data_IF_584748530795
#
_entry.id   IF_584748530795
#
_cell.length_a   1.000
_cell.length_b   1.000
_cell.length_c   1.000
_cell.angle_alpha   90.00
_cell.angle_beta   90.00
_cell.angle_gamma   90.00
#
_symmetry.space_group_name_H-M   'P 1'
#
loop_
_entity.id
_entity.type
_entity.pdbx_description
1 polymer ?
#
# COMPACT_ATOMS: atom_id res chain seq x y z
N UNK A 1 -16.69 29.03 -19.05
CA UNK A 1 -15.19 28.97 -18.92
C UNK A 1 -14.64 27.79 -17.04
N UNK A 2 -13.45 26.78 -17.67
CA UNK A 2 -13.14 26.25 -17.33
C UNK A 2 -12.82 26.53 -15.95
N UNK A 3 -12.44 26.49 -14.57
CA UNK A 3 -12.22 27.10 -13.01
C UNK A 3 -10.94 27.17 -13.21
N UNK A 4 -10.10 28.36 -12.97
CA UNK A 4 -8.77 28.05 -12.53
C UNK A 4 -8.73 28.06 -10.81
N UNK A 5 -7.97 27.36 -10.19
CA UNK A 5 -7.94 27.35 -8.82
C UNK A 5 -6.30 27.70 -8.49
N UNK A 6 -5.89 28.38 -7.84
CA UNK A 6 -4.39 28.69 -7.22
C UNK A 6 -4.17 27.94 -5.68
N UNK A 7 -3.59 26.67 -5.82
CA UNK A 7 -2.74 25.47 -4.85
C UNK A 7 -1.97 26.59 -3.80
N UNK A 8 -2.09 27.32 -2.60
CA UNK A 8 -1.25 27.67 -1.29
C UNK A 8 -1.04 25.92 -0.95
N UNK A 9 0.42 26.13 -0.53
CA UNK A 9 0.81 25.07 0.18
C UNK A 9 2.52 25.53 1.25
N UNK A 10 2.44 25.10 2.47
CA UNK A 10 3.61 25.38 2.84
C UNK A 10 5.11 25.16 2.06
N UNK A 11 5.92 25.32 2.21
CA UNK A 11 7.57 25.18 1.72
C UNK A 11 8.37 25.22 2.34
N UNK A 12 8.77 26.01 2.84
CA UNK A 12 10.30 26.76 3.46
C UNK A 12 10.38 25.70 4.71
N UNK A 13 11.72 24.88 4.95
CA UNK A 13 11.99 24.41 6.18
C UNK A 13 13.39 24.22 5.93
N UNK A 14 13.76 24.48 7.49
CA UNK A 14 15.30 23.80 7.26
C UNK A 14 15.82 22.54 6.57
N UNK A 15 15.28 21.46 6.85
CA UNK A 15 15.70 20.03 6.10
C UNK A 15 14.66 20.12 4.62
N UNK A 16 16.11 19.79 3.91
CA UNK A 16 15.88 19.53 2.89
C UNK A 16 14.34 18.34 2.08
N UNK A 17 14.74 17.05 2.85
CA UNK A 17 13.67 16.39 2.75
C UNK A 17 12.28 16.58 3.10
N UNK A 18 12.38 17.51 3.61
CA UNK A 18 10.40 18.53 3.97
C UNK A 18 9.84 19.25 2.85
N UNK A 19 11.05 20.34 2.35
CA UNK A 19 11.08 21.22 1.27
C UNK A 19 10.28 19.72 0.28
N UNK A 20 11.36 18.87 -0.09
CA UNK A 20 10.75 17.78 -1.20
C UNK A 20 9.37 17.55 -0.64
N UNK A 21 8.97 16.59 0.60
CA UNK A 21 7.82 16.01 1.14
C UNK A 21 6.45 17.28 0.48
N UNK A 22 6.77 18.58 0.95
CA UNK A 22 5.71 19.79 0.68
C UNK A 22 5.59 19.60 -0.43
N UNK A 23 6.54 19.95 -1.78
CA UNK A 23 6.49 20.32 -2.71
C UNK A 23 5.75 18.92 -3.76
N UNK A 24 6.10 17.86 -3.30
CA UNK A 24 5.16 16.57 -4.06
C UNK A 24 4.02 16.22 -3.24
N UNK A 25 3.72 16.75 -1.92
CA UNK A 25 2.14 17.24 -1.91
C UNK A 25 1.34 18.36 -2.58
N UNK A 26 1.89 18.77 -3.10
CA UNK A 26 1.23 20.26 -3.80
C UNK A 26 1.54 19.85 -4.88
N UNK A 27 2.30 18.83 -5.79
CA UNK A 27 2.41 18.31 -7.12
C UNK A 27 1.52 17.30 -6.86
N UNK A 28 1.46 16.41 -6.31
CA UNK A 28 0.27 15.07 -6.12
C UNK A 28 -1.41 15.96 -6.54
N UNK A 29 -1.26 17.02 -5.34
CA UNK A 29 -2.69 17.53 -5.72
C UNK A 29 -3.30 18.29 -6.67
N UNK A 30 -2.04 18.53 -7.54
CA UNK A 30 -2.20 19.53 -8.76
C UNK A 30 -2.70 18.47 -9.59
N UNK A 31 -2.06 17.41 -9.82
CA UNK A 31 -2.02 16.01 -10.76
C UNK A 31 -3.26 15.47 -10.51
N UNK A 32 -4.09 15.31 -9.10
CA UNK A 32 -5.66 14.83 -8.75
C UNK A 32 -6.57 15.79 -9.20
N UNK A 33 -6.01 17.12 -9.33
CA UNK A 33 -6.98 18.42 -10.12
C UNK A 33 -7.21 18.29 -11.03
N UNK A 34 -6.10 18.00 -12.06
CA UNK A 34 -6.05 17.96 -13.63
C UNK A 34 -6.58 16.82 -14.02
N UNK A 35 -6.12 15.56 -12.86
CA UNK A 35 -7.20 14.84 -14.24
C UNK A 35 -8.68 14.92 -13.98
N UNK A 36 -9.34 15.81 -13.29
CA UNK A 36 -10.46 16.10 -13.01
C UNK A 36 -11.15 17.29 -14.04
N UNK A 37 -9.80 17.11 -15.04
CA UNK A 37 -10.36 18.43 -15.76
C UNK A 37 -10.84 20.06 -15.41
N UNK A 38 -9.87 19.86 -13.86
CA UNK A 38 -10.11 21.33 -13.37
C UNK A 38 -8.43 21.66 -13.86
N UNK A 39 -8.39 23.05 -13.87
CA UNK A 39 -7.29 24.12 -14.09
C UNK A 39 -6.56 24.29 -12.85
N UNK A 40 -5.10 24.40 -12.05
CA UNK A 40 -5.09 23.92 -10.71
C UNK A 40 -3.29 25.01 -11.18
N UNK A 41 -3.26 26.56 -10.29
CA UNK A 41 -1.91 26.78 -10.88
C UNK A 41 -1.12 26.40 -9.08
N UNK A 42 -0.25 26.10 -9.13
CA UNK A 42 0.55 25.85 -7.86
C UNK A 42 1.96 26.64 -7.67
N UNK A 43 2.40 27.55 -7.14
CA UNK A 43 3.72 28.57 -6.73
C UNK A 43 4.73 27.64 -6.83
N UNK A 44 4.05 26.49 -6.11
CA UNK A 44 5.11 25.73 -5.09
C UNK A 44 6.03 24.51 -6.31
N UNK A 45 4.87 24.07 -6.98
CA UNK A 45 5.46 23.44 -8.15
C UNK A 45 6.12 23.92 -9.59
N UNK A 46 5.61 24.98 -9.66
CA UNK A 46 6.14 25.79 -10.10
C UNK A 46 7.65 26.33 -10.17
N UNK A 47 8.07 27.16 -9.40
CA UNK A 47 9.23 27.44 -8.37
C UNK A 47 9.89 26.45 -7.71
N UNK A 48 9.58 25.74 -7.34
CA UNK A 48 10.59 24.60 -6.97
C UNK A 48 12.06 24.22 -7.47
N UNK A 49 11.88 23.56 -8.48
CA UNK A 49 13.47 23.78 -9.46
C UNK A 49 13.65 24.82 -9.72
N UNK A 50 13.11 26.40 -9.69
CA UNK A 50 13.86 27.03 -9.75
C UNK A 50 14.61 27.90 -8.11
N UNK A 51 13.67 27.46 -7.18
CA UNK A 51 13.86 27.98 -6.46
C UNK A 51 15.74 26.79 -5.70
N UNK A 52 15.59 25.77 -6.06
CA UNK A 52 17.02 24.89 -5.50
C UNK A 52 18.05 24.66 -6.64
N UNK A 53 17.85 25.39 -7.81
CA UNK A 53 18.89 26.05 -8.37
C UNK A 53 19.57 27.54 -8.51
N UNK A 54 18.94 28.12 -7.28
CA UNK A 54 18.90 29.16 -6.97
C UNK A 54 19.54 30.11 -8.45
N UNK A 55 18.50 30.13 -9.50
CA UNK A 55 18.91 30.56 -10.85
C UNK A 55 18.04 31.75 -10.75
N UNK A 56 17.19 32.46 -10.14
CA UNK A 56 16.17 33.43 -9.79
C UNK A 56 16.62 34.12 -8.30
N UNK A 57 17.05 35.65 -8.71
CA UNK A 57 17.66 36.56 -7.36
C UNK A 57 16.49 37.06 -7.01
N UNK A 58 15.56 36.90 -5.90
CA UNK A 58 14.57 37.38 -5.49
C UNK A 58 14.52 37.08 -4.00
N UNK A 59 13.94 38.31 -3.34
CA UNK A 59 13.76 38.45 -1.75
C UNK A 59 12.42 37.60 -1.84
N UNK A 60 11.45 37.65 -0.50
CA UNK A 60 10.37 37.22 -0.04
C UNK A 60 9.19 38.00 -0.63
N UNK A 61 9.92 39.38 -1.09
CA UNK A 61 8.73 40.42 -1.62
C UNK A 61 8.52 40.32 -3.18
N UNK A 62 9.45 39.73 -3.83
CA UNK A 62 9.17 39.59 -5.72
C UNK A 62 8.95 37.87 -5.79
N UNK A 63 8.83 36.95 -4.91
CA UNK A 63 7.96 35.53 -4.76
C UNK A 63 6.48 36.25 -4.56
N UNK A 64 6.27 36.75 -3.40
CA UNK A 64 5.04 37.19 -2.94
C UNK A 64 4.02 38.16 -4.30
N UNK A 65 4.91 39.16 -4.83
CA UNK A 65 4.13 40.15 -5.85
C UNK A 65 3.57 38.99 -6.99
N UNK A 66 4.75 37.97 -7.35
CA UNK A 66 4.57 37.18 -8.27
C UNK A 66 2.98 36.23 -8.18
N UNK A 67 3.48 35.45 -6.90
CA UNK A 67 2.26 34.91 -6.63
C UNK A 67 0.80 34.99 -6.30
N UNK A 68 0.81 36.46 -5.53
CA UNK A 68 -0.49 37.42 -5.59
C UNK A 68 -1.08 37.57 -6.95
N UNK A 69 -0.24 37.95 -7.98
CA UNK A 69 -0.20 38.41 -9.68
C UNK A 69 -1.23 37.32 -9.87
N UNK A 70 -0.64 35.86 -9.99
CA UNK A 70 -1.16 34.51 -9.83
C UNK A 70 -2.72 34.17 -9.21
N UNK A 71 -2.83 34.72 -7.80
CA UNK A 71 -4.33 34.52 -7.03
C UNK A 71 -4.91 35.00 -7.58
N UNK A 72 -4.72 36.59 -8.10
CA UNK A 72 -5.25 37.40 -8.26
C UNK A 72 -6.37 37.09 -9.80
N UNK A 73 -6.35 36.07 -10.53
CA UNK A 73 -6.29 35.66 -11.97
C UNK A 73 -7.06 34.32 -11.70
N UNK A 74 -7.03 33.64 -10.32
CA UNK A 74 -7.86 32.55 -10.07
C UNK A 74 -9.58 32.25 -9.62
N UNK A 75 -10.04 31.50 -9.62
CA UNK A 75 -11.64 31.41 -9.75
C UNK A 75 -11.70 31.22 -8.24
N UNK A 76 -10.90 30.50 -7.62
CA UNK A 76 -10.92 30.21 -6.04
C UNK A 76 -9.45 29.65 -5.19
N UNK A 77 -9.17 29.64 -3.84
CA UNK A 77 -8.00 29.81 -3.46
C UNK A 77 -7.81 27.95 -2.75
N UNK A 78 -7.36 26.96 -3.16
CA UNK A 78 -7.28 26.01 -2.05
C UNK A 78 -5.72 25.96 -1.38
N UNK A 79 -5.81 25.87 -0.09
CA UNK A 79 -4.65 25.56 0.67
C UNK A 79 -4.80 24.50 0.98
N UNK A 80 -3.42 23.58 1.47
CA UNK A 80 -3.31 22.44 1.50
C UNK A 80 -2.49 22.08 3.16
N UNK A 81 -3.39 21.53 3.86
CA UNK A 81 -2.94 21.69 5.11
C UNK A 81 -1.95 20.80 5.29
N UNK A 82 -0.99 20.62 4.78
CA UNK A 82 0.14 20.13 5.52
C UNK A 82 1.35 20.85 6.65
N UNK A 83 1.48 19.49 7.65
CA UNK A 83 2.28 20.30 9.08
C UNK A 83 3.26 21.47 8.53
N UNK A 84 2.44 21.98 9.95
CA UNK A 84 3.15 23.33 10.02
C UNK A 84 2.35 24.52 9.39
N UNK A 85 1.40 24.68 8.05
CA UNK A 85 0.62 24.81 7.43
C UNK A 85 -0.22 26.79 8.37
N UNK A 86 0.20 26.17 9.57
CA UNK A 86 -0.39 27.32 10.56
C UNK A 86 1.24 28.80 11.02
N UNK A 87 2.07 27.99 10.85
CA UNK A 87 3.30 29.35 11.04
C UNK A 87 3.89 29.53 9.09
N UNK A 88 3.42 29.26 8.49
CA UNK A 88 3.49 29.54 6.67
C UNK A 88 3.05 31.08 6.28
N UNK A 89 3.99 31.71 6.60
CA UNK A 89 4.40 33.30 6.37
C UNK A 89 3.52 33.40 5.08
N UNK A 90 4.13 32.87 3.99
CA UNK A 90 3.12 32.78 2.33
C UNK A 90 2.46 32.79 2.65
N UNK A 91 1.73 31.50 2.78
CA UNK A 91 0.62 31.02 2.42
C UNK A 91 -0.91 31.70 3.32
N UNK A 92 0.00 32.00 4.82
CA UNK A 92 -0.89 33.16 5.36
C UNK A 92 -1.34 34.25 4.79
N UNK A 93 -0.43 34.73 3.90
CA UNK A 93 -0.19 36.07 3.33
C UNK A 93 -1.11 35.95 1.70
N UNK A 94 -0.99 35.09 1.38
CA UNK A 94 -2.17 34.64 0.19
C UNK A 94 -3.54 34.20 0.89
N UNK A 95 -3.74 33.91 1.60
CA UNK A 95 -5.00 33.74 2.24
C UNK A 95 -5.84 35.15 2.69
N UNK A 96 -4.82 35.32 3.57
CA UNK A 96 -5.68 37.06 3.42
C UNK A 96 -5.94 37.98 2.48
N UNK A 97 -4.66 38.09 1.84
CA UNK A 97 -5.30 38.38 0.01
C UNK A 97 -6.59 37.92 -0.35
N UNK A 98 -6.96 36.49 -0.45
CA UNK A 98 -7.98 36.28 -1.05
C UNK A 98 -8.82 36.65 -0.50
N UNK A 99 -9.19 36.71 0.66
CA UNK A 99 -10.07 36.71 1.50
C UNK A 99 -11.04 37.94 1.39
N UNK A 100 -9.52 39.37 1.36
CA UNK A 100 -9.63 40.48 1.24
C UNK A 100 -10.51 40.87 -0.21
N UNK A 101 -10.46 40.06 -1.46
CA UNK A 101 -10.74 40.49 -2.42
C UNK A 101 -11.69 39.66 -2.99
N UNK A 102 -12.67 39.02 -1.94
CA UNK A 102 -13.77 37.97 -2.20
C UNK A 102 -13.42 36.85 -3.10
N UNK A 103 -11.94 35.97 -2.96
CA UNK A 103 -11.98 34.82 -3.93
C UNK A 103 -12.14 33.97 -2.88
N UNK A 104 -13.25 33.11 -3.02
CA UNK A 104 -13.44 32.00 -2.00
C UNK A 104 -11.71 30.86 -1.70
N UNK A 105 -11.99 30.95 -0.51
CA UNK A 105 -10.78 29.99 0.51
C UNK A 105 -11.01 28.23 1.03
N UNK A 106 -10.73 27.18 -0.15
CA UNK A 106 -10.83 25.78 0.70
C UNK A 106 -9.72 25.20 1.51
N UNK A 107 -9.82 24.69 2.73
CA UNK A 107 -8.97 24.29 3.40
C UNK A 107 -8.91 22.75 2.81
N UNK A 108 -8.12 22.49 2.19
CA UNK A 108 -7.83 20.47 2.15
C UNK A 108 -6.90 20.10 2.97
N UNK A 109 -7.05 18.98 3.64
CA UNK A 109 -6.23 17.87 3.99
C UNK A 109 -6.34 16.56 3.02
N UNK A 110 -5.04 16.30 3.18
CA UNK A 110 -4.62 15.04 2.38
C UNK A 110 -5.15 13.91 3.73
N UNK A 111 -6.47 12.85 3.36
CA UNK A 111 -6.25 11.60 3.69
C UNK A 111 -5.67 10.41 3.23
N UNK A 112 -4.51 10.79 4.34
CA UNK A 112 -3.41 9.48 4.22
C UNK A 112 -4.14 8.16 4.73
N UNK A 113 -4.24 7.06 4.45
CA UNK A 113 -4.88 5.98 4.66
C UNK A 113 -3.49 4.81 4.93
N UNK A 114 -3.49 4.11 5.57
CA UNK A 114 -2.92 2.98 5.64
C UNK A 114 -3.70 1.47 4.41
N UNK A 115 -2.82 1.24 3.86
CA UNK A 115 -3.39 0.14 2.81
C UNK A 115 -3.37 -1.27 3.36
N UNK A 116 -4.03 -2.40 3.21
CA UNK A 116 -3.40 -3.65 3.40
C UNK A 116 -3.88 -4.29 1.98
N UNK A 117 -2.99 -4.63 1.03
CA UNK A 117 -3.10 -5.42 -0.12
C UNK A 117 -3.16 -7.19 0.74
N UNK A 118 -3.98 -7.34 -0.35
CA UNK A 118 -4.08 -9.35 0.18
C UNK A 118 -4.69 -9.73 -1.26
N UNK A 119 -3.69 -10.58 -1.18
CA UNK A 119 -3.37 -10.60 -3.14
C UNK A 119 -3.96 -12.57 -3.02
N UNK A 120 -4.59 -13.18 -3.78
CA UNK A 120 -5.08 -14.66 -3.13
C UNK A 120 -5.23 -15.19 -4.73
N UNK A 121 -5.64 -16.27 -5.16
CA UNK A 121 -5.54 -16.77 -6.41
C UNK A 121 -6.16 -17.86 -6.31
N UNK A 122 -6.86 -18.33 -7.73
CA UNK A 122 -7.72 -19.75 -7.87
C UNK A 122 -6.46 -20.65 -7.80
N UNK A 123 -5.38 -20.25 -7.65
CA UNK A 123 -4.08 -22.06 -7.75
C UNK A 123 -3.18 -21.63 -7.81
N UNK A 124 -1.73 -22.65 -7.43
CA UNK A 124 -0.55 -22.08 -7.74
C UNK A 124 -0.29 -21.86 -8.65
N UNK A 125 0.21 -20.67 -9.08
CA UNK A 125 1.23 -20.33 -10.16
C UNK A 125 0.31 -19.38 -11.40
N UNK A 126 -0.49 -19.18 -10.62
CA UNK A 126 -1.64 -18.51 -11.16
C UNK A 126 -0.97 -16.70 -11.71
N UNK A 127 -0.06 -16.42 -10.77
CA UNK A 127 0.69 -15.07 -10.66
C UNK A 127 0.62 -14.47 -9.22
N UNK A 128 0.38 -14.84 -8.55
CA UNK A 128 0.21 -13.51 -7.04
C UNK A 128 1.05 -12.97 -7.06
N UNK A 129 2.52 -14.02 -6.75
CA UNK A 129 3.34 -12.90 -7.00
C UNK A 129 4.04 -11.89 -7.63
N UNK A 130 3.85 -12.47 -8.73
CA UNK A 130 3.92 -11.87 -9.84
C UNK A 130 3.11 -10.25 -9.64
N UNK A 131 1.84 -10.36 -9.50
CA UNK A 131 0.88 -9.03 -9.16
C UNK A 131 1.44 -8.34 -8.09
N UNK A 132 2.26 -8.85 -7.05
CA UNK A 132 2.71 -8.21 -5.61
C UNK A 132 3.96 -7.44 -6.09
N UNK A 133 4.98 -8.11 -6.52
CA UNK A 133 6.04 -7.28 -7.83
C UNK A 133 5.76 -6.31 -7.99
N UNK A 134 4.85 -6.49 -9.49
CA UNK A 134 4.52 -5.28 -9.83
C UNK A 134 3.60 -3.89 -9.67
N UNK A 135 2.88 -4.26 -8.01
CA UNK A 135 2.85 -3.50 -7.53
C UNK A 135 3.24 -2.72 -6.31
N UNK A 136 4.33 -3.39 -6.31
CA UNK A 136 5.49 -2.63 -5.42
C UNK A 136 6.26 -1.90 -6.57
N UNK A 137 6.56 -2.32 -7.49
CA UNK A 137 6.98 -1.46 -8.27
C UNK A 137 6.20 -0.27 -8.93
N UNK A 138 5.11 -0.59 -9.26
CA UNK A 138 4.72 0.87 -9.27
C UNK A 138 4.55 1.76 -8.01
N UNK A 139 4.10 1.29 -6.96
CA UNK A 139 4.35 1.39 -5.39
C UNK A 139 6.15 2.62 -5.52
N UNK A 140 7.21 2.18 -6.07
CA UNK A 140 8.24 2.58 -5.53
C UNK A 140 8.62 3.19 -6.96
N UNK A 141 8.16 3.25 -8.21
CA UNK A 141 8.01 4.19 -9.36
C UNK A 141 7.16 5.23 -8.99
N UNK A 142 6.03 5.30 -8.34
CA UNK A 142 5.30 6.53 -7.46
C UNK A 142 6.17 6.65 -6.50
N UNK A 143 6.75 6.02 -5.33
CA UNK A 143 7.61 6.52 -3.91
C UNK A 143 8.67 7.29 -4.36
N UNK A 144 9.85 7.48 -5.70
CA UNK A 144 10.50 8.11 -5.98
C UNK A 144 9.46 10.07 -5.51
N UNK A 145 8.41 9.66 -4.98
CA UNK A 145 7.66 11.22 -4.77
C UNK A 145 7.04 11.04 -3.69
N UNK A 146 6.93 9.97 -3.07
CA UNK A 146 6.07 9.67 -2.13
C UNK A 146 6.68 9.30 -0.84
N UNK A 147 6.74 9.72 0.46
CA UNK A 147 6.87 9.15 1.15
C UNK A 147 6.20 8.40 1.83
N UNK A 148 5.66 7.16 1.41
CA UNK A 148 5.22 5.96 1.90
C UNK A 148 5.90 4.92 2.16
N UNK A 149 5.57 3.88 3.28
CA UNK A 149 6.45 2.93 3.56
C UNK A 149 6.03 1.52 2.91
N UNK A 150 6.50 1.02 2.12
CA UNK A 150 5.96 -0.33 1.34
C UNK A 150 6.81 -1.26 2.60
N UNK A 151 5.57 -2.64 3.39
CA UNK A 151 5.92 -3.57 3.68
C UNK A 151 5.80 -4.71 3.05
N UNK A 152 6.63 -6.03 3.11
CA UNK A 152 5.51 -7.35 2.91
C UNK A 152 5.54 -7.84 4.33
N UNK A 153 3.74 -8.80 3.83
CA UNK A 153 3.57 -9.01 5.13
C UNK A 153 3.29 -10.74 4.70
N UNK A 154 3.75 -11.70 5.59
CA UNK A 154 3.24 -12.79 4.79
C UNK A 154 2.92 -14.11 6.47
N UNK A 155 1.38 -14.68 6.46
CA UNK A 155 0.86 -15.55 7.19
C UNK A 155 2.21 -16.60 7.26
N UNK A 156 2.53 -17.45 6.46
CA UNK A 156 3.39 -18.32 6.43
C UNK A 156 4.86 -17.93 7.28
N UNK A 157 5.21 -16.68 7.57
CA UNK A 157 6.51 -16.55 8.10
C UNK A 157 7.27 -16.86 9.42
N UNK A 158 5.98 -16.47 10.06
CA UNK A 158 6.39 -17.36 11.73
C UNK A 158 6.17 -18.29 11.82
N UNK A 159 5.68 -19.00 10.80
CA UNK A 159 5.66 -20.82 10.66
C UNK A 159 6.83 -21.26 10.43
N UNK A 160 7.51 -20.41 9.18
CA UNK A 160 8.94 -20.77 8.71
C UNK A 160 10.02 -20.82 9.99
N UNK A 161 9.95 -19.50 10.23
CA UNK A 161 10.70 -18.91 11.18
C UNK A 161 10.92 -20.07 12.65
N UNK A 162 9.90 -19.89 13.29
CA UNK A 162 10.00 -21.32 14.51
C UNK A 162 10.16 -22.80 14.00
N UNK A 163 10.10 -22.91 12.71
CA UNK A 163 10.38 -25.14 12.54
C UNK A 163 11.77 -24.62 12.28
N UNK A 164 12.75 -23.10 12.11
CA UNK A 164 14.32 -23.25 11.93
C UNK A 164 14.42 -23.06 12.95
N UNK A 165 14.28 -22.18 13.78
CA UNK A 165 14.67 -22.04 14.87
C UNK A 165 14.33 -23.46 15.86
N UNK A 166 13.30 -24.21 15.84
CA UNK A 166 13.54 -25.28 16.39
C UNK A 166 14.27 -26.44 15.80
N UNK A 167 15.13 -26.36 14.65
CA UNK A 167 16.26 -27.06 13.82
C UNK A 167 15.67 -28.35 13.09
N UNK A 168 14.34 -27.96 13.15
CA UNK A 168 13.18 -29.05 11.73
C UNK A 168 13.93 -28.80 10.59
N UNK A 169 13.97 -27.33 10.32
CA UNK A 169 14.16 -27.04 8.57
C UNK A 169 15.37 -25.87 8.71
N UNK A 170 16.11 -25.91 7.70
CA UNK A 170 16.98 -25.10 7.28
C UNK A 170 15.89 -23.79 6.25
N UNK A 171 17.07 -22.29 6.51
CA UNK A 171 16.49 -21.21 5.96
C UNK A 171 16.25 -21.63 4.41
N UNK A 172 17.01 -22.34 3.68
CA UNK A 172 17.46 -22.67 2.34
C UNK A 172 15.70 -23.62 1.75
N UNK A 173 15.32 -24.55 3.35
CA UNK A 173 14.52 -25.70 2.52
C UNK A 173 13.24 -24.78 2.84
N UNK A 174 13.29 -23.63 4.09
CA UNK A 174 11.76 -22.92 4.11
C UNK A 174 11.38 -22.06 2.87
N UNK A 175 12.85 -20.71 2.08
CA UNK A 175 12.22 -19.92 1.75
C UNK A 175 12.71 -20.41 0.16
N UNK A 176 13.08 -21.52 -0.36
CA UNK A 176 13.33 -21.44 -2.05
C UNK A 176 12.56 -22.27 -2.30
N UNK A 177 12.30 -22.48 -3.41
CA UNK A 177 11.06 -23.18 -4.30
C UNK A 177 11.75 -24.99 -4.35
N UNK A 178 13.09 -24.92 -4.53
CA UNK A 178 13.78 -26.69 -4.34
C UNK A 178 14.03 -26.87 -3.35
N UNK A 179 14.14 -26.14 -2.05
CA UNK A 179 14.06 -26.39 -0.46
C UNK A 179 12.85 -26.78 0.26
N UNK A 180 11.66 -26.20 -0.16
CA UNK A 180 10.67 -26.99 0.01
C UNK A 180 10.46 -28.51 -0.63
N UNK A 181 10.53 -28.60 -1.61
CA UNK A 181 10.83 -29.81 -2.20
C UNK A 181 11.49 -31.06 -1.67
N UNK A 182 12.63 -30.38 -0.95
CA UNK A 182 13.49 -31.39 -0.08
C UNK A 182 12.54 -32.30 0.87
N UNK A 183 12.92 -33.16 1.25
CA UNK A 183 13.08 -34.26 2.15
C UNK A 183 13.29 -33.42 3.63
N UNK A 184 12.36 -33.51 5.01
CA UNK A 184 13.25 -33.45 6.53
C UNK A 184 13.42 -34.56 6.26
N UNK A 185 14.10 -34.85 8.42
CA UNK A 185 14.22 -35.58 8.58
C UNK A 185 12.98 -36.72 9.39
N UNK A 186 11.80 -35.94 9.54
CA UNK A 186 10.87 -36.11 10.57
C UNK A 186 10.17 -37.48 9.19
N UNK A 187 9.43 -38.61 9.74
CA UNK A 187 8.76 -39.12 9.50
C UNK A 187 7.24 -39.68 10.09
N UNK A 188 6.17 -40.03 9.06
CA UNK A 188 4.80 -39.27 9.77
C UNK A 188 4.82 -40.74 11.35
N UNK A 189 5.43 -41.56 11.07
CA UNK A 189 5.29 -42.37 12.38
C UNK A 189 5.77 -41.57 13.59
N UNK A 190 6.51 -40.72 13.34
CA UNK A 190 7.25 -40.23 14.41
C UNK A 190 6.32 -38.82 15.07
N UNK A 191 5.24 -38.75 14.78
CA UNK A 191 3.98 -38.27 14.34
C UNK A 191 2.87 -38.16 15.52
N UNK A 192 2.81 -37.96 16.74
CA UNK A 192 2.27 -38.16 17.51
C UNK A 192 0.27 -38.20 17.21
N UNK A 193 0.20 -37.03 16.41
CA UNK A 193 -1.17 -36.70 16.15
C UNK A 193 -1.40 -37.65 14.38
N UNK A 194 -0.40 -38.02 14.06
CA UNK A 194 -0.16 -38.91 12.87
C UNK A 194 -0.31 -38.23 11.61
N UNK A 195 -0.25 -38.16 10.57
CA UNK A 195 -1.28 -37.84 9.30
C UNK A 195 -2.44 -38.73 8.28
N UNK A 196 -3.89 -38.14 8.08
CA UNK A 196 -4.01 -38.80 7.99
C UNK A 196 -4.09 -39.20 6.37
N UNK A 197 -3.61 -38.61 5.67
CA UNK A 197 -3.37 -38.44 3.76
C UNK A 197 -2.12 -38.85 4.06
N UNK A 198 -1.23 -39.07 4.58
CA UNK A 198 0.38 -40.20 4.35
C UNK A 198 0.44 -41.06 5.24
N UNK A 199 1.22 -42.36 4.22
CA UNK A 199 1.50 -43.41 4.71
C UNK A 199 2.33 -43.18 5.92
N UNK A 200 2.53 -44.41 7.14
CA UNK A 200 3.22 -44.36 8.46
C UNK A 200 4.56 -44.05 8.10
N UNK A 201 5.41 -44.66 6.98
CA UNK A 201 6.81 -44.88 7.03
C UNK A 201 7.40 -43.72 5.92
N UNK A 202 6.22 -42.52 5.34
CA UNK A 202 6.69 -41.70 4.44
C UNK A 202 7.48 -40.31 5.46
N UNK A 203 8.30 -40.05 4.69
CA UNK A 203 9.33 -38.67 5.20
C UNK A 203 8.60 -37.59 4.49
N UNK A 204 8.07 -36.79 5.51
CA UNK A 204 8.08 -35.38 4.96
C UNK A 204 8.67 -34.30 4.23
N UNK A 205 8.15 -34.11 3.45
CA UNK A 205 9.03 -32.60 2.76
C UNK A 205 8.82 -31.64 3.54
N UNK A 206 9.59 -30.56 3.28
CA UNK A 206 9.53 -29.83 3.76
C UNK A 206 8.61 -28.38 3.64
N UNK A 207 7.36 -29.12 2.61
CA UNK A 207 6.25 -28.24 2.60
C UNK A 207 5.20 -28.70 3.01
N UNK A 208 5.36 -30.14 3.25
CA UNK A 208 4.46 -31.43 3.93
C UNK A 208 4.54 -30.83 5.44
N UNK A 209 5.39 -30.81 5.47
CA UNK A 209 5.78 -30.54 7.15
C UNK A 209 5.41 -28.94 7.43
N UNK A 210 5.52 -28.06 6.93
CA UNK A 210 4.66 -26.83 7.18
C UNK A 210 3.03 -26.92 6.90
N UNK A 211 2.42 -27.89 6.29
CA UNK A 211 1.20 -27.86 5.58
C UNK A 211 0.85 -28.73 7.16
N UNK A 212 1.39 -29.80 7.30
CA UNK A 212 0.65 -29.98 8.84
C UNK A 212 1.12 -29.58 9.69
N UNK A 213 2.14 -28.69 10.39
CA UNK A 213 2.28 -28.13 11.43
C UNK A 213 1.89 -27.39 11.36
N UNK A 214 1.49 -26.56 10.60
CA UNK A 214 0.43 -25.04 9.97
C UNK A 214 -0.98 -25.16 10.14
N UNK A 215 -1.12 -25.93 9.88
CA UNK A 215 -2.82 -26.36 9.75
C UNK A 215 -3.13 -27.13 10.52
N UNK A 216 -3.28 -28.68 10.16
CA UNK A 216 -3.42 -29.60 11.25
C UNK A 216 -2.95 -29.92 12.69
N UNK A 217 -1.76 -29.15 12.89
CA UNK A 217 -1.32 -28.65 14.33
C UNK A 217 -2.09 -27.38 14.94
N UNK A 218 -1.68 -26.62 14.50
CA UNK A 218 -1.54 -25.25 14.99
C UNK A 218 -3.09 -24.77 14.63
N UNK A 219 -3.41 -24.69 13.52
CA UNK A 219 -4.95 -24.46 12.76
C UNK A 219 -6.29 -25.34 13.87
N UNK A 220 -5.79 -26.51 13.44
CA UNK A 220 -6.87 -27.58 13.77
C UNK A 220 -6.90 -28.15 15.07
N UNK A 221 -5.99 -28.05 16.11
CA UNK A 221 -5.64 -28.72 17.15
C UNK A 221 -5.20 -27.59 18.47
N UNK A 222 -4.99 -26.45 18.12
CA UNK A 222 -4.69 -25.35 19.03
C UNK A 222 -5.16 -23.94 18.67
N UNK A 223 -5.69 -22.97 17.98
CA UNK A 223 -6.58 -22.14 17.25
C UNK A 223 -6.10 -21.90 15.96
N UNK A 224 -7.24 -21.51 15.52
CA UNK A 224 -8.36 -21.48 14.22
C UNK A 224 -7.00 -20.04 13.84
N UNK A 225 -7.04 -18.92 14.49
CA UNK A 225 -6.35 -18.10 13.79
C UNK A 225 -5.41 -17.66 14.37
N UNK A 226 -4.58 -18.44 14.75
CA UNK A 226 -3.23 -18.17 15.05
C UNK A 226 -2.28 -17.35 14.25
N UNK A 227 -2.41 -17.52 12.94
CA UNK A 227 -1.46 -17.49 12.11
C UNK A 227 -1.89 -15.73 11.30
N UNK A 228 -3.38 -15.51 11.53
CA UNK A 228 -3.86 -14.15 11.53
C UNK A 228 -3.65 -13.28 12.74
N UNK A 229 -3.40 -14.09 14.09
CA UNK A 229 -3.14 -13.16 14.97
C UNK A 229 -1.80 -13.31 14.88
N UNK A 230 -0.79 -13.34 14.71
CA UNK A 230 0.25 -13.08 14.88
C UNK A 230 0.75 -12.30 13.98
N UNK A 231 0.38 -12.43 12.35
CA UNK A 231 0.71 -11.75 11.36
C UNK A 231 -0.37 -10.32 11.55
N UNK A 232 -1.22 -9.88 12.10
CA UNK A 232 -1.53 -8.63 12.60
C UNK A 232 -1.18 -7.77 13.96
N UNK A 233 -0.38 -8.28 14.87
CA UNK A 233 0.35 -8.10 15.65
C UNK A 233 1.27 -7.31 15.17
N UNK A 234 2.37 -8.64 14.25
CA UNK A 234 3.20 -7.92 13.40
C UNK A 234 2.98 -6.18 12.24
N UNK A 235 1.54 -6.59 11.74
CA UNK A 235 1.01 -5.23 10.58
C UNK A 235 1.05 -4.40 11.74
N UNK A 236 0.40 -4.44 13.11
CA UNK A 236 0.23 -2.73 14.27
C UNK A 236 1.22 -2.34 14.43
N UNK A 237 2.79 -2.83 14.36
CA UNK A 237 3.63 -2.31 14.70
C UNK A 237 4.36 -2.01 13.50
N UNK A 238 3.88 -1.59 12.49
CA UNK A 238 4.74 -0.60 11.35
C UNK A 238 3.45 0.43 11.35
N UNK A 239 2.51 0.83 11.95
CA UNK A 239 1.51 1.71 11.16
C UNK A 239 2.21 2.88 12.29
N UNK A 240 2.27 3.96 11.58
CA UNK A 240 3.19 5.51 12.44
C UNK A 240 2.42 5.98 11.85
N UNK A 241 3.26 7.33 11.91
CA UNK A 241 2.63 9.21 11.13
C UNK A 241 2.71 8.90 10.07
N UNK A 242 3.35 8.09 9.12
CA UNK A 242 3.38 8.01 7.61
C UNK A 242 2.95 7.06 7.62
N UNK A 243 1.78 7.07 6.08
CA UNK A 243 1.01 5.75 5.40
C UNK A 243 1.93 4.91 5.17
N UNK A 244 1.61 4.09 5.28
CA UNK A 244 1.72 2.57 4.74
C UNK A 244 1.22 1.34 4.43
N UNK A 245 1.78 1.24 3.01
CA UNK A 245 1.20 -0.13 2.21
C UNK A 245 1.96 -1.07 2.73
N UNK A 246 1.00 -2.12 3.07
CA UNK A 246 1.43 -3.67 3.71
C UNK A 246 0.74 -4.50 2.36
N UNK A 247 1.88 -5.43 2.26
CA UNK A 247 1.42 -6.67 1.04
C UNK A 247 1.33 -7.73 1.17
N UNK A 248 0.50 -8.69 0.92
CA UNK A 248 0.62 -10.14 0.98
C UNK A 248 0.23 -10.92 0.34
N UNK A 249 0.87 -11.57 -0.65
CA UNK A 249 0.71 -12.88 -1.94
C UNK A 249 -0.05 -14.17 -1.18
N UNK A 250 0.17 -14.73 -0.09
CA UNK A 250 0.18 -15.90 0.85
C UNK A 250 -1.14 -16.09 1.11
N UNK A 251 -2.12 -15.43 1.27
CA UNK A 251 -3.34 -15.60 1.47
C UNK A 251 -3.56 -17.11 1.14
N UNK A 252 -4.48 -17.87 1.64
CA UNK A 252 -4.91 -19.20 1.64
C UNK A 252 -6.28 -19.63 2.35
N UNK A 253 -6.36 -19.17 3.63
CA UNK A 253 -8.04 -18.91 4.24
C UNK A 253 -8.74 -17.66 4.21
N UNK A 254 -10.10 -18.53 4.40
CA UNK A 254 -11.08 -17.08 4.45
C UNK A 254 -10.81 -16.42 6.02
N UNK A 255 -10.43 -16.91 7.33
CA UNK A 255 -9.74 -16.38 7.88
C UNK A 255 -8.73 -15.24 8.08
N UNK A 256 -7.95 -15.63 7.08
CA UNK A 256 -6.91 -14.34 6.84
C UNK A 256 -7.43 -13.09 6.15
N UNK A 257 -8.78 -13.45 5.17
CA UNK A 257 -8.59 -12.42 4.62
C UNK A 257 -9.43 -11.55 5.30
N UNK A 258 -9.88 -11.76 7.04
CA UNK A 258 -10.33 -11.07 7.90
C UNK A 258 -9.95 -10.54 8.83
N UNK A 259 -8.36 -10.32 8.99
CA UNK A 259 -7.48 -9.71 9.56
C UNK A 259 -7.90 -8.91 10.15
N UNK A 260 -8.88 -7.90 9.44
CA UNK A 260 -9.11 -6.57 9.83
C UNK A 260 -9.70 -6.55 11.63
N UNK A 261 -10.45 -7.74 11.99
CA UNK A 261 -10.73 -8.61 12.70
C UNK A 261 -9.84 -7.97 14.32
N UNK A 262 -8.40 -7.68 13.78
CA UNK A 262 -7.35 -7.90 14.24
C UNK A 262 -6.72 -7.11 14.33
N UNK A 263 -6.68 -5.38 13.70
CA UNK A 263 -5.88 -4.94 13.47
C UNK A 263 -6.56 -3.60 14.07
N UNK A 264 -6.39 -2.92 15.27
CA UNK A 264 -6.95 -1.80 15.37
C UNK A 264 -6.09 -0.17 14.97
N UNK A 265 -6.80 -0.18 13.77
CA UNK A 265 -6.42 0.88 12.87
C UNK A 265 -7.64 1.88 12.01
N UNK A 266 -8.35 2.67 12.49
CA UNK A 266 -9.22 3.09 11.32
C UNK A 266 -9.65 4.19 10.39
N UNK A 267 -8.05 4.49 9.97
CA UNK A 267 -7.74 4.70 8.66
C UNK A 267 -7.11 3.33 7.67
N UNK A 268 -7.54 2.44 7.91
CA UNK A 268 -6.99 1.21 7.59
C UNK A 268 -7.89 0.65 6.43
N UNK A 269 -7.47 0.69 4.80
CA UNK A 269 -8.42 0.15 4.21
C UNK A 269 -7.59 -1.23 3.76
N UNK A 270 -8.77 -2.41 3.57
CA UNK A 270 -7.85 -3.37 2.92
C UNK A 270 -8.92 -3.71 2.19
N UNK A 271 -7.70 -4.10 1.03
CA UNK A 271 -8.04 -4.60 -0.51
C UNK A 271 -7.46 -5.50 -1.03
N UNK A 272 -8.53 -6.47 -1.23
CA UNK A 272 -8.74 -8.07 -1.62
C UNK A 272 -8.81 -8.52 -2.93
N UNK A 273 -7.61 -8.71 -3.67
CA UNK A 273 -7.55 -8.94 -4.89
C UNK A 273 -7.14 -10.81 -5.25
N UNK A 274 -8.12 -10.38 -6.31
CA UNK A 274 -8.03 -12.21 -6.72
C UNK A 274 -7.19 -12.24 -8.06
N UNK A 275 -6.67 -13.32 -8.15
CA UNK A 275 -5.86 -13.39 -9.89
C UNK A 275 -6.35 -14.52 -10.02
N UNK A 276 -7.09 -15.06 -11.14
CA UNK A 276 -7.61 -15.35 -11.93
C UNK A 276 -7.07 -15.87 -12.84
N UNK A 277 -6.69 -17.21 -13.40
CA UNK A 277 -6.16 -17.89 -14.20
C UNK A 277 -6.75 -19.32 -14.43
N UNK A 278 -7.86 -18.98 -16.03
CA UNK A 278 -8.96 -20.19 -16.50
C UNK A 278 -7.87 -21.56 -16.69
N UNK A 279 -6.83 -21.01 -17.12
CA UNK A 279 -5.77 -22.17 -17.54
C UNK A 279 -4.92 -23.18 -16.04
N UNK A 280 -5.62 -22.62 -14.80
CA UNK A 280 -5.13 -23.69 -14.02
C UNK A 280 -6.65 -24.04 -12.91
N UNK A 281 -6.14 -25.51 -12.61
CA UNK A 281 -7.15 -26.25 -11.98
C UNK A 281 -6.59 -26.15 -10.35
N UNK A 282 -8.04 -25.82 -9.92
CA UNK A 282 -8.24 -25.75 -8.56
C UNK A 282 -7.52 -26.54 -7.39
N UNK A 283 -6.25 -26.26 -7.01
CA UNK A 283 -6.13 -27.46 -6.13
C UNK A 283 -7.15 -28.14 -4.98
N UNK A 284 -6.73 -29.15 -4.72
CA UNK A 284 -7.57 -29.80 -3.74
C UNK A 284 -7.36 -29.81 -2.30
N UNK A 285 -6.47 -29.27 -1.95
CA UNK A 285 -5.76 -29.61 -0.82
C UNK A 285 -6.33 -27.95 0.59
N UNK A 286 -6.82 -27.92 1.41
CA UNK A 286 -7.63 -26.92 1.95
C UNK A 286 -6.87 -25.26 1.95
N UNK A 287 -5.56 -25.53 1.96
CA UNK A 287 -4.78 -24.18 2.13
C UNK A 287 -4.70 -23.94 0.07
N UNK A 288 -5.21 -24.76 -0.41
CA UNK A 288 -4.61 -23.96 -1.89
C UNK A 288 -5.70 -23.65 -2.72
N UNK A 289 -7.25 -23.64 -2.57
CA UNK A 289 -8.71 -23.65 -2.42
C UNK A 289 -9.72 -22.91 -1.43
N UNK A 290 -9.72 -22.75 -0.60
CA UNK A 290 -10.42 -22.02 0.49
C UNK A 290 -10.89 -20.55 0.02
N UNK A 291 -10.08 -19.59 -0.90
CA UNK A 291 -11.19 -18.35 -1.20
C UNK A 291 -11.23 -18.20 -2.79
N UNK A 292 -12.43 -17.92 -2.73
CA UNK A 292 -13.25 -17.98 -3.99
C UNK A 292 -12.70 -16.59 -4.16
N UNK A 293 -13.09 -16.62 -5.86
CA UNK A 293 -13.63 -14.47 -6.34
C UNK A 293 -14.28 -14.09 -5.85
N UNK A 294 -15.64 -14.85 -5.78
CA UNK A 294 -16.27 -13.83 -4.63
C UNK A 294 -16.50 -12.95 -3.74
N UNK A 295 -15.04 -13.47 -2.60
CA UNK A 295 -14.90 -13.07 -1.68
C UNK A 295 -13.63 -12.08 -1.85
N UNK A 296 -13.38 -11.71 -2.81
CA UNK A 296 -12.26 -10.27 -2.99
C UNK A 296 -13.21 -8.88 -3.95
N UNK A 297 -12.63 -8.07 -3.28
CA UNK A 297 -12.77 -6.67 -3.74
C UNK A 297 -12.35 -6.26 -5.16
N UNK A 298 -11.65 -7.17 -5.93
CA UNK A 298 -10.97 -6.77 -7.26
C UNK A 298 -10.60 -8.18 -7.53
N UNK A 299 -10.78 -8.35 -9.35
CA UNK A 299 -10.35 -9.16 -10.09
C UNK A 299 -9.62 -9.38 -10.88
N UNK A 300 -8.60 -9.50 -11.28
CA UNK A 300 -7.58 -9.58 -11.98
C UNK A 300 -7.37 -10.85 -12.82
N UNK A 301 -8.05 -11.01 -14.06
CA UNK A 301 -7.47 -11.74 -15.20
C UNK A 301 -5.79 -12.02 -15.84
N UNK A 302 -5.61 -12.98 -15.58
CA UNK A 302 -3.89 -13.48 -16.13
C UNK A 302 -4.27 -14.55 -17.25
N UNK A 303 -4.33 -13.95 -18.40
CA UNK A 303 -4.68 -14.43 -19.68
C UNK A 303 -2.68 -15.68 -19.93
N UNK A 304 -2.21 -15.38 -19.19
CA UNK A 304 -0.75 -15.09 -19.55
C UNK A 304 -0.02 -14.74 -20.42
N UNK A 305 -0.61 -14.12 -20.53
CA UNK A 305 0.13 -12.57 -22.00
C UNK A 305 0.79 -11.35 -21.17
N UNK A 306 1.10 -10.99 -22.16
CA UNK A 306 1.74 -9.36 -21.86
C UNK A 306 0.84 -8.38 -21.34
N UNK A 307 -0.66 -9.10 -21.75
CA UNK A 307 -1.43 -7.97 -21.09
C UNK A 307 -1.75 -7.90 -19.60
N UNK A 308 -1.22 -8.89 -18.84
CA UNK A 308 -1.62 -9.13 -17.70
C UNK A 308 -0.54 -8.04 -16.77
N UNK A 309 0.17 -7.52 -17.38
CA UNK A 309 0.86 -6.15 -16.79
C UNK A 309 0.14 -4.95 -17.10
N UNK A 310 -0.43 -4.92 -17.89
CA UNK A 310 -1.44 -3.61 -18.49
C UNK A 310 -2.77 -3.90 -17.53
N UNK A 311 -3.34 -4.81 -17.19
CA UNK A 311 -4.57 -5.31 -16.63
C UNK A 311 -3.85 -4.84 -14.77
N UNK A 312 -2.80 -5.35 -14.40
CA UNK A 312 -2.43 -4.86 -13.00
C UNK A 312 -2.03 -2.95 -13.01
N UNK A 313 -1.50 -2.38 -13.88
CA UNK A 313 -1.73 -1.21 -14.05
C UNK A 313 -2.99 -0.09 -14.00
N UNK A 314 -3.42 -0.94 -15.23
CA UNK A 314 -5.20 -0.12 -14.84
C UNK A 314 -5.61 -0.44 -13.51
N UNK A 315 -6.03 -1.38 -13.40
CA UNK A 315 -6.53 -2.25 -11.65
C UNK A 315 -6.08 -1.18 -10.84
N UNK A 316 -4.33 -0.60 -10.33
CA UNK A 316 -3.84 -0.15 -9.64
C UNK A 316 -3.92 1.54 -9.72
N UNK A 317 -4.21 2.15 -10.60
CA UNK A 317 -4.22 3.51 -11.19
C UNK A 317 -6.52 3.50 -10.77
N UNK A 318 -6.91 2.41 -10.97
CA UNK A 318 -8.04 2.79 -10.59
C UNK A 318 -8.44 2.68 -9.24
N UNK A 319 -7.84 1.54 -8.32
CA UNK A 319 -8.85 1.12 -6.88
C UNK A 319 -7.25 1.87 -5.92
N UNK A 320 -6.07 1.38 -6.38
CA UNK A 320 -4.64 1.86 -5.48
C UNK A 320 -4.77 3.23 -5.29
N UNK A 321 -4.26 3.39 -6.55
CA UNK A 321 -3.78 5.11 -6.25
C UNK A 321 -5.08 6.07 -6.33
N UNK A 322 -6.35 6.16 -6.44
CA UNK A 322 -7.05 6.78 -5.62
C UNK A 322 -7.33 7.01 -4.46
N UNK A 323 -7.12 5.85 -3.39
CA UNK A 323 -6.44 5.97 -1.86
C UNK A 323 -5.36 6.99 -1.35
N UNK A 324 -4.13 6.21 -2.25
CA UNK A 324 -2.87 7.09 -1.63
C UNK A 324 -3.29 8.87 -1.87
N UNK A 325 -3.89 9.17 -3.30
CA UNK A 325 -4.08 10.41 -3.55
C UNK A 325 -5.63 10.92 -3.37
N UNK A 326 -6.13 10.46 -1.80
CA UNK A 326 -7.27 11.40 -1.26
C UNK A 326 -7.25 12.39 -0.50
N UNK A 327 -8.37 13.62 -0.89
CA UNK A 327 -7.75 15.14 -0.80
C UNK A 327 -9.10 14.81 -0.04
N UNK A 328 -9.69 15.76 1.01
CA UNK A 328 -10.92 15.98 1.64
C UNK A 328 -11.48 17.33 1.83
N UNK A 329 -12.13 18.56 1.17
CA UNK A 329 -12.21 20.00 2.46
C UNK A 329 -12.41 19.46 3.79
N UNK A 330 -11.89 20.54 4.48
CA UNK A 330 -12.11 20.61 5.60
C UNK A 330 -13.42 21.48 6.28
N UNK A 331 -14.90 20.62 6.03
CA UNK A 331 -16.01 20.98 6.47
C UNK A 331 -15.67 21.64 7.76
N UNK A 332 -15.84 23.55 7.89
CA UNK A 332 -15.60 24.43 8.68
C UNK A 332 -15.14 23.99 10.21
N UNK A 333 -13.93 25.16 10.53
CA UNK A 333 -13.52 25.57 12.25
C UNK A 333 -14.56 25.08 12.93
#
# INVERSE_FOLDING_TARGET
MNKLIYLASPYSHKEDEIKYYRYLQALKYKCFKLNQGIHIYSPIVESHAIAERKLVKGDWQTWQAYDINMLSRCDEMHLLLLDGHENSVGANAEVEYAKKHNIPVKYIMSMNQDILILISANGQGAGKTWCKNKISDLIHIDNRDVFITLFEASFANSLKHTLIDWGFITKEQAFSPKGKQSQTDICVKDLKLGWKDKKENNILTTRELLQYFGSDVMRDCFMEDIWVRITAKNIQKRFSSKPAIIISDDVRFNNEQNIGHYIENDKLQIIKIFIKNDTIETSKHQSEGAIKENDCDIIVNNDMSKKFNDNIENMFKKHILPILYNYKEKETI
#
